data_IF_183289268702
#
_entry.id   IF_183289268702
#
_cell.length_a   1.000
_cell.length_b   1.000
_cell.length_c   1.000
_cell.angle_alpha   90.00
_cell.angle_beta   90.00
_cell.angle_gamma   90.00
#
_symmetry.space_group_name_H-M   'P 1'
#
loop_
_entity.id
_entity.type
_entity.pdbx_description
1 polymer ?
#
# COMPACT_ATOMS: atom_id res chain seq x y z
N UNK A 1 -12.15 -50.46 7.47
CA UNK A 1 -13.54 -50.44 7.37
C UNK A 1 -13.79 -51.24 8.55
N UNK A 2 -14.14 -50.93 9.13
CA UNK A 2 -14.80 -51.85 10.62
C UNK A 2 -16.41 -52.20 9.75
N UNK A 3 -16.27 -53.89 9.90
CA UNK A 3 -17.52 -54.51 9.28
C UNK A 3 -17.76 -55.31 10.90
N UNK A 4 -19.06 -55.48 10.76
CA UNK A 4 -19.60 -56.12 12.10
C UNK A 4 -19.75 -57.16 11.71
N UNK A 5 -19.38 -57.94 12.84
CA UNK A 5 -19.10 -59.78 12.78
C UNK A 5 -19.26 -60.58 11.55
N UNK A 6 -19.79 -60.46 10.69
CA UNK A 6 -19.70 -61.10 9.46
C UNK A 6 -19.33 -60.80 8.09
N UNK A 7 -18.76 -59.37 8.33
CA UNK A 7 -18.05 -59.28 7.07
C UNK A 7 -19.16 -58.10 5.71
N UNK A 8 -20.25 -58.74 5.82
CA UNK A 8 -21.03 -58.82 4.92
C UNK A 8 -21.89 -56.80 4.40
N UNK A 9 -21.61 -55.97 5.44
CA UNK A 9 -21.95 -54.82 5.13
C UNK A 9 -21.81 -53.48 5.59
N UNK A 10 -21.52 -52.54 4.88
CA UNK A 10 -20.64 -51.56 5.48
C UNK A 10 -21.75 -50.48 6.93
N UNK A 11 -21.02 -51.03 8.55
CA UNK A 11 -22.02 -50.37 9.41
C UNK A 11 -22.04 -48.65 9.36
N UNK A 12 -20.99 -48.16 8.77
CA UNK A 12 -20.56 -46.76 9.12
C UNK A 12 -21.18 -45.93 7.70
N UNK A 13 -21.60 -46.17 6.43
CA UNK A 13 -22.16 -46.01 5.02
C UNK A 13 -23.50 -45.64 5.53
N UNK A 14 -24.84 -46.10 6.24
CA UNK A 14 -25.78 -46.29 6.61
C UNK A 14 -26.26 -45.48 7.82
N UNK A 15 -25.08 -44.74 8.64
CA UNK A 15 -25.62 -43.86 9.41
C UNK A 15 -26.51 -42.39 9.18
N UNK A 16 -27.27 -42.15 9.67
CA UNK A 16 -27.91 -40.92 9.32
C UNK A 16 -27.32 -39.81 9.08
N UNK A 17 -26.26 -39.89 9.78
CA UNK A 17 -24.99 -38.26 9.52
C UNK A 17 -24.67 -38.66 8.22
N UNK A 18 -24.36 -39.37 7.94
CA UNK A 18 -23.23 -39.61 7.46
C UNK A 18 -23.15 -39.10 5.79
N UNK A 19 -22.03 -38.32 5.44
CA UNK A 19 -22.09 -37.36 4.62
C UNK A 19 -22.78 -36.03 4.81
N UNK A 20 -23.24 -35.81 6.49
CA UNK A 20 -23.65 -34.52 6.88
C UNK A 20 -22.25 -33.90 7.12
N UNK A 21 -22.16 -32.74 7.17
CA UNK A 21 -21.34 -31.66 8.17
C UNK A 21 -21.35 -31.68 9.86
N UNK A 22 -20.80 -32.52 10.66
CA UNK A 22 -21.15 -31.88 11.64
C UNK A 22 -21.37 -30.78 12.72
N UNK A 23 -21.99 -30.53 13.26
CA UNK A 23 -22.26 -28.95 13.74
C UNK A 23 -21.14 -28.24 14.88
N UNK A 24 -20.50 -28.79 14.88
CA UNK A 24 -18.70 -28.17 15.39
C UNK A 24 -18.08 -27.94 14.54
N UNK A 25 -18.53 -28.49 12.94
CA UNK A 25 -17.47 -27.61 11.96
C UNK A 25 -17.80 -26.79 11.52
N UNK A 26 -19.59 -26.69 11.40
CA UNK A 26 -20.21 -25.39 11.15
C UNK A 26 -19.82 -24.29 12.24
N UNK A 27 -19.91 -24.58 13.43
CA UNK A 27 -19.62 -23.35 14.49
C UNK A 27 -17.89 -22.75 14.01
N UNK A 28 -17.09 -23.78 14.10
CA UNK A 28 -15.70 -23.31 13.50
C UNK A 28 -15.28 -22.44 12.45
N UNK A 29 -16.31 -22.66 11.21
CA UNK A 29 -16.17 -22.08 9.59
C UNK A 29 -16.43 -20.15 10.54
N UNK A 30 -18.50 -20.72 10.93
CA UNK A 30 -18.82 -19.35 10.94
C UNK A 30 -17.98 -18.63 12.22
N UNK A 31 -16.93 -18.50 12.63
CA UNK A 31 -15.92 -18.20 14.05
C UNK A 31 -14.97 -17.17 13.11
N UNK A 32 -14.69 -18.00 11.73
CA UNK A 32 -13.31 -18.08 10.89
C UNK A 32 -14.00 -17.30 10.33
N UNK A 33 -15.19 -16.85 9.57
CA UNK A 33 -15.52 -16.13 8.83
C UNK A 33 -15.89 -14.81 9.52
N UNK A 34 -16.47 -14.90 11.07
CA UNK A 34 -16.19 -13.77 11.56
C UNK A 34 -14.89 -12.89 12.17
N UNK A 35 -14.00 -13.57 12.26
CA UNK A 35 -12.74 -13.36 13.22
C UNK A 35 -11.76 -12.85 11.51
N UNK A 36 -11.98 -13.22 10.20
CA UNK A 36 -11.75 -12.39 8.79
C UNK A 36 -12.73 -11.13 8.78
N UNK A 37 -13.80 -11.46 9.14
CA UNK A 37 -14.59 -9.80 8.59
C UNK A 37 -14.18 -8.67 9.98
N UNK A 38 -13.62 -9.14 11.16
CA UNK A 38 -13.29 -8.21 12.31
C UNK A 38 -11.83 -7.46 11.83
N UNK A 39 -11.23 -8.69 11.44
CA UNK A 39 -9.68 -8.21 10.53
C UNK A 39 -9.59 -7.23 9.37
N UNK A 40 -10.61 -7.26 8.58
CA UNK A 40 -10.41 -6.65 7.47
C UNK A 40 -11.54 -4.93 7.79
N UNK A 41 -12.23 -5.24 9.07
CA UNK A 41 -12.81 -4.10 9.70
C UNK A 41 -11.72 -3.48 10.70
N UNK A 42 -10.97 -3.87 11.28
CA UNK A 42 -9.76 -3.69 11.63
C UNK A 42 -8.75 -2.90 10.87
N UNK A 43 -8.36 -3.66 10.20
CA UNK A 43 -7.51 -2.96 8.94
C UNK A 43 -8.51 -2.06 8.09
N UNK A 44 -9.30 -1.45 8.25
CA UNK A 44 -10.28 -0.79 7.40
C UNK A 44 -10.02 0.69 8.33
N UNK A 45 -10.37 0.05 9.38
CA UNK A 45 -9.87 1.03 10.94
C UNK A 45 -8.66 2.32 10.83
N UNK A 46 -7.67 1.12 10.35
CA UNK A 46 -6.54 1.59 10.79
C UNK A 46 -6.43 2.51 9.46
N UNK A 47 -6.77 2.30 8.30
CA UNK A 47 -6.06 2.66 6.94
C UNK A 47 -6.70 4.08 6.99
N UNK A 48 -5.70 5.39 7.02
CA UNK A 48 -6.21 6.44 7.32
C UNK A 48 -7.55 6.68 5.83
N UNK A 49 -8.26 8.08 5.96
CA UNK A 49 -8.99 8.49 5.06
C UNK A 49 -8.15 8.62 3.84
N UNK A 50 -8.02 7.91 2.71
CA UNK A 50 -7.66 8.40 1.64
C UNK A 50 -8.72 9.56 0.53
N UNK A 51 -8.04 10.77 0.86
CA UNK A 51 -8.92 11.53 0.22
C UNK A 51 -8.41 11.71 -1.73
N UNK A 52 -9.61 12.29 -2.43
CA UNK A 52 -9.18 12.19 -3.71
C UNK A 52 -8.35 13.29 -4.24
N UNK A 53 -7.14 13.52 -4.61
CA UNK A 53 -6.62 14.82 -5.07
C UNK A 53 -7.21 15.58 -6.51
N UNK A 54 -8.22 16.36 -6.29
CA UNK A 54 -8.54 16.48 -7.65
C UNK A 54 -7.99 17.53 -8.08
N UNK A 55 -8.36 17.46 -9.38
CA UNK A 55 -6.96 18.25 -10.93
C UNK A 55 -6.54 19.42 -10.84
N UNK A 56 -7.54 19.93 -9.82
CA UNK A 56 -7.28 21.69 -9.70
C UNK A 56 -5.55 21.70 -8.68
N UNK A 57 -6.43 20.92 -7.65
CA UNK A 57 -5.27 21.38 -6.70
C UNK A 57 -3.91 20.85 -7.05
N UNK A 58 -4.06 19.48 -8.24
CA UNK A 58 -2.49 18.77 -8.63
C UNK A 58 -2.13 19.61 -9.50
N UNK A 59 -2.95 20.65 -10.14
CA UNK A 59 -1.93 21.76 -11.54
C UNK A 59 -1.42 22.54 -10.89
N UNK A 60 -1.83 23.30 -9.36
CA UNK A 60 -1.30 23.95 -8.36
C UNK A 60 0.13 23.54 -7.82
N UNK A 61 -0.08 22.23 -7.38
CA UNK A 61 0.96 21.16 -6.88
C UNK A 61 2.03 21.52 -7.53
N UNK A 62 1.83 21.20 -9.02
CA UNK A 62 2.72 20.95 -10.23
C UNK A 62 3.27 22.04 -10.32
N UNK A 63 2.67 23.52 -10.38
CA UNK A 63 3.03 25.10 -11.18
C UNK A 63 3.68 24.97 -9.71
N UNK A 64 3.84 24.74 -8.20
CA UNK A 64 4.50 25.30 -6.98
C UNK A 64 5.87 24.22 -7.14
N UNK A 65 6.03 22.73 -7.53
CA UNK A 65 7.37 22.02 -7.52
C UNK A 65 8.09 22.56 -9.02
N UNK A 66 7.65 23.02 -10.07
CA UNK A 66 8.26 23.84 -11.34
C UNK A 66 9.07 25.12 -11.02
N UNK A 67 8.29 25.73 -10.22
CA UNK A 67 9.07 26.83 -9.52
C UNK A 67 9.77 26.74 -8.40
N UNK A 68 9.76 25.83 -7.74
CA UNK A 68 10.76 25.75 -6.84
C UNK A 68 11.84 24.90 -7.36
N UNK A 69 11.52 23.87 -8.26
CA UNK A 69 13.05 23.13 -9.12
C UNK A 69 13.35 24.36 -9.80
N UNK A 70 12.64 25.41 -10.58
CA UNK A 70 13.16 26.53 -11.26
C UNK A 70 14.08 27.46 -10.85
N UNK A 71 14.44 27.71 -9.14
CA UNK A 71 14.54 28.51 -8.68
C UNK A 71 15.50 27.95 -7.95
N UNK A 72 15.86 26.57 -7.64
CA UNK A 72 17.19 25.28 -6.87
C UNK A 72 17.91 25.53 -8.16
N UNK A 73 17.67 25.22 -9.61
CA UNK A 73 18.29 25.13 -10.63
C UNK A 73 19.30 26.16 -11.02
N UNK A 74 18.26 27.46 -10.54
CA UNK A 74 19.15 29.04 -10.99
C UNK A 74 20.59 28.81 -9.51
N UNK A 75 19.85 28.54 -8.16
CA UNK A 75 21.11 28.44 -7.43
C UNK A 75 21.87 27.49 -7.72
N UNK A 76 22.07 26.23 -8.71
CA UNK A 76 23.17 25.34 -8.93
C UNK A 76 23.93 25.59 -9.96
N UNK A 77 23.01 26.49 -11.01
CA UNK A 77 24.04 27.14 -12.26
C UNK A 77 24.94 28.26 -11.53
N UNK A 78 24.63 28.94 -10.51
CA UNK A 78 25.34 29.89 -9.74
C UNK A 78 26.35 29.02 -8.95
N UNK A 79 26.64 27.71 -8.78
CA UNK A 79 27.70 27.08 -8.07
C UNK A 79 29.18 27.18 -8.63
N UNK A 80 30.00 27.75 -8.09
CA UNK A 80 31.31 27.47 -8.44
C UNK A 80 31.56 26.73 -8.85
N UNK A 81 32.38 26.46 -10.65
CA UNK A 81 33.23 25.29 -11.43
C UNK A 81 33.90 24.82 -10.25
N UNK A 82 34.60 25.23 -9.55
CA UNK A 82 35.92 24.61 -9.03
C UNK A 82 35.53 24.07 -7.47
N UNK A 83 35.25 22.92 -7.10
CA UNK A 83 34.61 22.01 -5.50
C UNK A 83 35.93 21.67 -5.02
N UNK A 84 37.24 22.12 -5.06
CA UNK A 84 37.72 21.97 -4.29
C UNK A 84 38.11 21.32 -2.63
N UNK A 85 37.17 22.01 -2.30
CA UNK A 85 36.76 22.08 -0.85
C UNK A 85 36.17 21.09 -0.11
N UNK A 86 35.79 20.51 0.86
CA UNK A 86 34.63 19.86 1.24
C UNK A 86 33.23 20.23 1.84
N UNK A 87 32.84 21.56 2.18
CA UNK A 87 31.97 22.19 1.98
C UNK A 87 31.08 22.17 0.83
N UNK A 88 32.14 22.95 -0.25
CA UNK A 88 31.51 22.90 -1.95
C UNK A 88 31.49 21.83 -2.41
N UNK A 89 31.55 20.65 -2.24
CA UNK A 89 30.95 19.53 -2.37
C UNK A 89 30.04 19.10 -2.08
N UNK A 90 29.73 18.98 -0.28
CA UNK A 90 28.44 19.01 0.06
C UNK A 90 27.79 19.97 -0.18
N UNK A 91 27.53 20.97 -0.28
CA UNK A 91 26.59 22.13 -0.85
C UNK A 91 26.26 21.50 -1.83
N UNK A 92 27.48 21.22 -3.38
CA UNK A 92 26.72 20.53 -4.77
C UNK A 92 25.87 19.21 -4.72
N UNK A 93 26.07 18.54 -3.72
CA UNK A 93 25.49 16.77 -3.20
C UNK A 93 24.66 17.21 -2.92
N UNK A 94 24.48 18.34 -1.93
CA UNK A 94 22.54 18.48 -1.33
C UNK A 94 21.79 18.77 -2.65
N UNK A 95 22.27 20.32 -2.95
CA UNK A 95 21.45 20.76 -4.09
C UNK A 95 21.08 19.89 -4.75
N UNK A 96 21.98 18.76 -5.94
CA UNK A 96 21.78 17.70 -6.56
C UNK A 96 20.77 16.95 -6.19
N UNK A 97 20.91 16.55 -4.81
CA UNK A 97 19.71 15.04 -4.59
C UNK A 97 18.70 16.28 -3.92
N UNK A 98 18.23 17.67 -4.03
CA UNK A 98 17.30 18.04 -3.87
C UNK A 98 16.96 18.07 -5.18
N UNK A 99 17.18 18.72 -5.81
CA UNK A 99 16.79 18.48 -7.82
C UNK A 99 16.35 17.18 -8.14
N UNK A 100 16.88 16.12 -7.48
CA UNK A 100 16.72 14.91 -7.58
C UNK A 100 14.98 14.25 -7.11
N UNK A 101 15.02 15.14 -5.84
CA UNK A 101 13.86 14.66 -5.47
C UNK A 101 12.16 15.29 -5.91
N UNK A 102 12.97 16.69 -5.95
CA UNK A 102 12.09 17.14 -7.08
C UNK A 102 11.40 17.09 -8.26
N UNK A 103 12.46 16.27 -9.31
CA UNK A 103 12.04 15.69 -10.08
C UNK A 103 11.47 14.53 -10.28
N UNK A 104 11.98 13.60 -9.17
CA UNK A 104 10.95 12.30 -8.63
C UNK A 104 9.30 12.53 -8.60
N UNK A 105 9.45 13.75 -7.62
CA UNK A 105 7.74 13.90 -7.64
C UNK A 105 7.07 14.61 -7.98
N UNK A 106 8.07 15.19 -9.76
CA UNK A 106 7.18 15.93 -10.72
C UNK A 106 6.47 15.01 -11.27
N UNK A 107 7.75 13.88 -11.57
CA UNK A 107 7.80 12.65 -12.63
C UNK A 107 6.34 11.75 -11.92
N UNK A 108 6.07 12.10 -10.79
CA UNK A 108 5.06 11.06 -9.99
C UNK A 108 3.81 11.48 -10.80
N UNK A 109 3.68 12.96 -10.69
CA UNK A 109 2.27 13.68 -10.28
C UNK A 109 1.97 13.82 -11.80
N UNK A 110 3.30 14.16 -12.84
CA UNK A 110 2.19 13.84 -14.14
C UNK A 110 2.16 12.77 -14.47
N UNK A 111 2.74 11.72 -14.21
CA UNK A 111 2.54 9.91 -14.60
C UNK A 111 1.02 9.79 -14.14
N UNK A 112 0.90 9.72 -12.92
CA UNK A 112 -0.34 9.49 -12.27
C UNK A 112 -1.39 10.38 -12.18
N UNK A 113 -2.61 10.31 -12.80
CA UNK A 113 -3.59 11.27 -12.95
C UNK A 113 -4.13 11.24 -11.83
N UNK A 114 -4.80 9.90 -11.73
CA UNK A 114 -5.47 9.87 -10.28
C UNK A 114 -4.99 9.45 -9.35
N UNK A 115 -4.29 10.36 -8.02
CA UNK A 115 -3.81 10.55 -7.06
C UNK A 115 -4.67 10.70 -5.71
N UNK A 116 -4.42 9.60 -4.75
CA UNK A 116 -4.85 9.48 -3.29
C UNK A 116 -4.12 9.84 -2.36
N UNK A 117 -4.15 10.83 -1.59
CA UNK A 117 -3.86 12.00 -0.15
C UNK A 117 -4.33 11.66 0.94
N UNK A 118 -3.71 10.87 1.91
CA UNK A 118 -4.03 10.17 3.31
C UNK A 118 -3.84 11.85 4.06
N UNK A 119 -5.03 12.56 4.36
CA UNK A 119 -5.07 13.31 5.35
C UNK A 119 -4.30 13.52 6.52
N UNK A 120 -3.21 14.13 7.08
CA UNK A 120 -2.97 13.92 8.92
C UNK A 120 -3.48 15.05 9.15
#
# INVERSE_FOLDING_TARGET
MVLDEAGLEPTYVSKKNFGKTPPYIKKIIKEKEMEKLAEVERVRAIKPPLRYLPEEERKELLKGLKTNWDELYTEFLLLPMVTDSVPKVNRKARIENELNNLEKDINLLERYPSLYVCDN
#
